data_IF_002428565599
#
_entry.id   IF_002428565599
#
_cell.length_a   1.000
_cell.length_b   1.000
_cell.length_c   1.000
_cell.angle_alpha   90.00
_cell.angle_beta   90.00
_cell.angle_gamma   90.00
#
_symmetry.space_group_name_H-M   'P 1'
#
loop_
_entity.id
_entity.type
_entity.pdbx_description
1 polymer ?
#
# COMPACT_ATOMS: atom_id res chain seq x y z
N UNK A 1 36.43 -43.89 5.11
CA UNK A 1 35.12 -43.14 4.49
C UNK A 1 34.84 -42.23 4.59
N UNK A 2 34.67 -41.25 3.69
CA UNK A 2 34.88 -39.73 3.08
C UNK A 2 33.41 -39.05 3.25
N UNK A 3 33.30 -38.58 4.30
CA UNK A 3 32.07 -37.59 4.53
C UNK A 3 32.02 -36.19 3.36
N UNK A 4 31.49 -36.07 2.55
CA UNK A 4 31.83 -34.85 1.85
C UNK A 4 30.60 -34.10 2.36
N UNK A 5 31.10 -32.46 2.70
CA UNK A 5 30.24 -31.86 3.96
C UNK A 5 30.18 -30.82 2.30
N UNK A 6 29.34 -30.26 1.69
CA UNK A 6 28.55 -29.12 0.90
C UNK A 6 28.11 -28.31 1.64
N UNK A 7 29.09 -27.32 1.79
CA UNK A 7 28.84 -25.54 1.90
C UNK A 7 27.98 -25.24 0.89
N UNK A 8 26.95 -25.04 0.48
CA UNK A 8 26.48 -24.07 -0.39
C UNK A 8 26.69 -22.48 0.10
N UNK A 9 27.68 -21.72 -0.96
CA UNK A 9 27.17 -20.44 -0.53
C UNK A 9 25.94 -19.78 -0.92
N UNK A 10 25.20 -18.97 -0.24
CA UNK A 10 24.10 -18.52 -0.78
C UNK A 10 24.70 -17.21 -0.42
N UNK A 11 25.59 -17.06 -1.18
CA UNK A 11 25.83 -15.21 -1.63
C UNK A 11 23.90 -14.68 -1.57
N UNK A 12 23.61 -14.06 -0.45
CA UNK A 12 22.92 -13.05 -0.04
C UNK A 12 22.99 -12.15 -1.13
N UNK A 13 22.23 -11.84 -1.58
CA UNK A 13 21.75 -10.55 -2.45
C UNK A 13 21.51 -9.73 -1.53
N UNK A 14 22.71 -9.01 -0.90
CA UNK A 14 22.74 -7.77 -0.16
C UNK A 14 22.57 -6.61 -1.76
N UNK A 15 21.86 -7.18 -1.77
CA UNK A 15 21.97 -5.01 -3.25
C UNK A 15 21.81 -4.24 -1.92
N UNK A 16 22.61 -3.47 -1.51
CA UNK A 16 23.03 -2.22 -1.08
C UNK A 16 21.51 -1.57 -1.57
N UNK A 17 21.01 -0.60 -0.27
CA UNK A 17 20.09 0.60 -0.35
C UNK A 17 20.15 1.01 -2.01
N UNK A 18 19.58 0.86 -2.67
CA UNK A 18 18.82 1.31 -4.42
C UNK A 18 19.58 2.91 -4.00
N UNK A 19 20.41 3.72 -4.66
CA UNK A 19 20.82 4.78 -4.82
C UNK A 19 19.38 5.61 -4.70
N UNK A 20 19.41 6.58 -4.38
CA UNK A 20 17.98 7.39 -4.59
C UNK A 20 18.12 7.54 -6.50
N UNK A 21 17.45 7.22 -6.70
CA UNK A 21 17.56 7.26 -8.51
C UNK A 21 15.61 8.03 -8.36
N UNK A 22 16.43 9.64 -8.34
CA UNK A 22 15.35 10.54 -8.97
C UNK A 22 14.65 10.53 -10.51
N UNK A 23 13.66 10.33 -10.55
CA UNK A 23 12.91 10.65 -11.83
C UNK A 23 13.55 11.21 -12.70
N UNK A 24 13.92 10.36 -13.75
CA UNK A 24 14.77 11.16 -15.62
C UNK A 24 13.67 11.67 -15.91
N UNK A 25 13.87 13.06 -16.88
CA UNK A 25 12.68 13.52 -17.49
C UNK A 25 12.98 12.86 -18.86
N UNK A 26 12.28 11.63 -19.32
CA UNK A 26 11.93 11.24 -21.03
C UNK A 26 11.59 12.10 -21.68
N UNK A 27 10.52 13.53 -21.60
CA UNK A 27 10.34 13.86 -22.86
C UNK A 27 10.68 15.44 -22.44
N UNK A 28 11.26 16.41 -23.15
CA UNK A 28 11.34 17.10 -22.39
C UNK A 28 10.51 18.62 -22.84
N UNK A 29 9.69 17.82 -24.00
CA UNK A 29 9.02 18.94 -24.96
C UNK A 29 7.05 19.14 -23.99
N UNK A 30 6.80 17.86 -23.75
CA UNK A 30 5.73 17.34 -21.94
C UNK A 30 6.23 17.64 -20.86
N UNK A 31 7.72 17.81 -20.64
CA UNK A 31 7.66 17.29 -19.34
C UNK A 31 7.79 16.46 -18.86
N UNK A 32 7.70 14.68 -19.26
CA UNK A 32 7.36 13.60 -19.22
C UNK A 32 8.32 12.91 -17.75
N UNK A 33 8.50 12.71 -16.97
CA UNK A 33 9.58 12.28 -15.71
C UNK A 33 9.02 10.64 -15.87
N UNK A 34 9.86 9.71 -15.59
CA UNK A 34 9.61 8.07 -15.32
C UNK A 34 11.42 8.22 -14.09
N UNK A 35 10.60 6.98 -13.80
CA UNK A 35 11.70 6.41 -12.62
C UNK A 35 12.89 5.96 -13.60
N UNK A 36 14.08 5.46 -13.07
CA UNK A 36 15.43 5.20 -14.39
C UNK A 36 15.07 4.15 -14.61
N UNK A 37 14.84 3.26 -13.81
CA UNK A 37 14.46 1.66 -13.92
C UNK A 37 13.25 1.48 -15.20
N UNK A 38 12.82 2.56 -15.58
CA UNK A 38 11.03 2.58 -16.51
C UNK A 38 11.38 3.48 -17.51
N UNK A 39 12.23 3.78 -17.92
CA UNK A 39 12.58 4.81 -18.65
C UNK A 39 12.12 4.36 -20.85
N UNK A 40 12.42 3.28 -20.59
CA UNK A 40 12.28 1.90 -22.20
C UNK A 40 10.67 1.99 -21.27
N UNK A 41 9.66 2.44 -20.87
CA UNK A 41 8.36 1.78 -20.74
C UNK A 41 8.07 0.78 -19.25
N UNK A 42 7.21 0.32 -18.83
CA UNK A 42 7.09 0.08 -17.46
C UNK A 42 7.33 -1.56 -18.00
N UNK A 43 7.80 -2.72 -17.33
CA UNK A 43 7.97 -4.09 -17.39
C UNK A 43 6.57 -4.70 -17.93
N UNK A 44 6.97 -5.53 -18.22
CA UNK A 44 5.10 -6.80 -19.06
C UNK A 44 4.87 -7.49 -18.05
N UNK A 45 4.13 -7.26 -17.21
CA UNK A 45 3.64 -7.46 -15.95
C UNK A 45 2.63 -9.05 -16.51
N UNK A 46 2.65 -9.48 -17.74
CA UNK A 46 1.99 -10.55 -18.39
C UNK A 46 2.48 -11.62 -17.37
N UNK A 47 3.39 -11.61 -17.38
CA UNK A 47 4.58 -12.92 -17.31
C UNK A 47 4.46 -13.03 -15.40
N UNK A 48 4.06 -12.23 -14.77
CA UNK A 48 4.05 -12.17 -13.46
C UNK A 48 3.19 -13.29 -12.85
N UNK A 49 2.05 -13.42 -13.60
CA UNK A 49 0.60 -14.77 -13.52
C UNK A 49 0.23 -14.36 -12.40
N UNK A 50 -0.19 -12.83 -11.78
CA UNK A 50 -0.56 -12.54 -10.66
C UNK A 50 -2.14 -12.18 -11.27
N UNK A 51 -3.43 -12.12 -11.13
CA UNK A 51 -5.22 -11.85 -11.24
C UNK A 51 -5.69 -10.84 -10.70
N UNK A 52 -5.34 -10.51 -9.37
CA UNK A 52 -5.59 -10.03 -7.72
C UNK A 52 -4.72 -8.69 -7.48
N UNK A 53 -5.33 -7.98 -6.59
CA UNK A 53 -4.02 -6.84 -5.89
C UNK A 53 -4.09 -7.91 -4.94
N UNK A 54 -4.94 -9.06 -4.06
CA UNK A 54 -4.53 -10.07 -2.99
C UNK A 54 -2.80 -10.63 -3.15
N UNK A 55 -3.00 -11.15 -4.47
CA UNK A 55 -1.81 -11.36 -5.33
C UNK A 55 -0.88 -11.07 -5.45
N UNK A 56 -0.46 -9.89 -5.57
CA UNK A 56 0.08 -8.71 -5.94
C UNK A 56 0.97 -8.61 -4.40
N UNK A 57 0.18 -8.17 -3.26
CA UNK A 57 0.82 -8.35 -2.07
C UNK A 57 1.49 -9.69 -1.97
N UNK A 58 1.13 -10.96 -2.06
CA UNK A 58 1.68 -12.17 -1.69
C UNK A 58 2.70 -12.31 -2.38
N UNK A 59 2.91 -11.81 -3.77
CA UNK A 59 4.14 -12.20 -4.77
C UNK A 59 4.87 -11.10 -4.39
N UNK A 60 4.69 -9.99 -3.71
CA UNK A 60 5.91 -8.89 -3.45
C UNK A 60 6.56 -9.41 -2.26
N UNK A 61 6.09 -10.12 -1.24
CA UNK A 61 6.03 -10.83 0.39
C UNK A 61 6.94 -12.09 0.20
N UNK A 62 7.13 -12.80 -1.40
CA UNK A 62 7.10 -14.11 -1.81
C UNK A 62 8.60 -13.35 -2.08
N UNK A 63 8.75 -12.38 -3.23
CA UNK A 63 10.15 -11.68 -3.63
C UNK A 63 11.09 -11.04 -2.90
N UNK A 64 10.34 -10.20 -1.73
CA UNK A 64 11.25 -9.43 -1.07
C UNK A 64 10.84 -9.58 0.12
N UNK A 65 10.27 -10.41 1.36
CA UNK A 65 10.58 -10.60 2.43
C UNK A 65 10.82 -9.73 3.50
N UNK A 66 11.89 -9.54 4.29
CA UNK A 66 11.89 -8.71 5.10
C UNK A 66 12.59 -6.89 4.64
N UNK A 67 12.45 -6.61 3.01
CA UNK A 67 12.77 -5.64 2.58
C UNK A 67 11.83 -4.46 2.44
N UNK A 68 12.21 -3.28 2.83
CA UNK A 68 11.00 -1.98 2.53
C UNK A 68 10.27 -1.83 1.91
N UNK A 69 8.89 -2.06 1.93
CA UNK A 69 7.70 -1.48 0.88
C UNK A 69 7.35 -0.23 1.26
N UNK A 70 6.77 0.38 2.40
CA UNK A 70 7.04 1.60 2.50
C UNK A 70 8.37 2.12 3.28
N UNK A 71 8.29 3.26 3.20
CA UNK A 71 8.94 4.03 3.69
C UNK A 71 8.71 5.54 4.07
N UNK A 72 8.76 5.90 5.04
CA UNK A 72 8.01 7.36 6.19
C UNK A 72 8.77 8.11 6.90
N UNK A 73 8.81 9.58 7.11
CA UNK A 73 9.53 9.86 8.25
C UNK A 73 7.86 11.11 8.41
N UNK A 74 7.83 11.31 10.04
CA UNK A 74 7.32 12.18 10.57
C UNK A 74 7.20 13.91 9.87
N UNK A 75 8.78 14.25 10.06
CA UNK A 75 9.06 15.52 9.88
C UNK A 75 10.41 15.53 8.90
N UNK A 76 11.06 16.34 8.38
CA UNK A 76 12.31 16.19 7.53
C UNK A 76 13.13 15.94 8.08
N UNK A 77 13.74 16.19 9.55
CA UNK A 77 14.52 16.50 10.54
C UNK A 77 15.14 14.85 11.12
N UNK A 78 13.71 13.39 10.79
CA UNK A 78 13.76 12.43 11.05
C UNK A 78 14.01 11.59 10.12
N UNK A 79 15.14 10.65 10.65
CA UNK A 79 15.26 9.53 9.95
C UNK A 79 13.99 8.81 9.11
N UNK A 80 13.89 7.86 8.50
CA UNK A 80 13.06 7.60 7.30
C UNK A 80 12.50 5.43 8.37
N UNK A 81 11.76 5.51 8.67
CA UNK A 81 11.13 4.56 9.33
C UNK A 81 10.58 3.74 8.33
N UNK A 82 10.72 2.19 7.97
CA UNK A 82 10.12 1.77 7.31
C UNK A 82 9.38 0.22 7.50
N UNK A 83 7.98 -0.11 7.01
CA UNK A 83 7.25 -1.23 6.83
C UNK A 83 7.53 -2.09 5.93
N UNK A 84 8.33 -3.28 6.19
CA UNK A 84 8.93 -4.39 5.31
C UNK A 84 7.55 -4.99 4.70
N UNK A 85 7.41 -5.68 3.75
CA UNK A 85 6.56 -6.08 3.04
C UNK A 85 5.69 -7.40 3.69
N UNK A 86 6.68 -7.90 4.58
CA UNK A 86 6.01 -9.07 5.63
C UNK A 86 5.41 -8.35 6.50
N UNK A 87 5.97 -6.97 7.06
CA UNK A 87 4.74 -6.44 8.24
C UNK A 87 3.52 -5.66 7.45
N UNK A 88 3.55 -5.07 6.26
CA UNK A 88 2.55 -4.55 5.59
C UNK A 88 1.50 -5.74 5.62
N UNK A 89 2.04 -6.97 5.49
CA UNK A 89 1.24 -8.26 4.81
C UNK A 89 0.37 -8.48 6.43
N UNK A 90 0.89 -8.55 7.39
CA UNK A 90 0.04 -8.93 8.98
C UNK A 90 -0.84 -7.51 9.19
N UNK A 91 -0.35 -5.86 8.99
CA UNK A 91 -1.25 -5.37 9.59
C UNK A 91 -2.29 -5.40 8.86
N UNK A 92 -2.48 -5.46 7.13
CA UNK A 92 -3.51 -4.97 6.43
C UNK A 92 -4.73 -6.37 6.91
N UNK A 93 -3.80 -7.65 7.39
CA UNK A 93 -4.87 -8.57 8.08
C UNK A 93 -5.12 -8.29 9.11
N UNK A 94 -4.70 -7.60 10.19
CA UNK A 94 -5.26 -7.35 11.27
C UNK A 94 -6.18 -6.45 11.28
N UNK A 95 -5.89 -5.75 10.36
CA UNK A 95 -7.02 -4.06 10.18
C UNK A 95 -8.26 -4.66 9.09
N UNK A 96 -8.13 -5.73 8.56
CA UNK A 96 -9.35 -6.00 7.54
C UNK A 96 -9.92 -7.08 8.44
N UNK A 97 -9.47 -7.91 9.39
CA UNK A 97 -9.99 -8.84 10.40
C UNK A 97 -10.92 -8.02 11.42
N UNK A 98 -10.49 -7.13 11.87
CA UNK A 98 -11.03 -6.34 12.75
C UNK A 98 -11.87 -5.68 12.36
N UNK A 99 -12.13 -5.16 11.28
CA UNK A 99 -13.52 -4.78 10.06
C UNK A 99 -14.44 -5.60 10.25
N UNK A 100 -14.03 -6.97 9.81
CA UNK A 100 -15.35 -7.98 9.96
C UNK A 100 -15.35 -8.34 11.53
N UNK A 101 -14.78 -8.37 12.50
CA UNK A 101 -15.48 -8.77 13.68
C UNK A 101 -16.29 -7.65 13.74
N UNK A 102 -16.19 -6.43 13.61
CA UNK A 102 -16.83 -5.17 13.58
C UNK A 102 -18.29 -5.39 13.14
N UNK A 103 -18.34 -6.78 12.49
CA UNK A 103 -19.78 -6.53 11.97
C UNK A 103 -19.57 -6.37 9.99
N UNK A 104 -18.58 -6.04 9.20
CA UNK A 104 -18.52 -5.99 8.07
C UNK A 104 -18.27 -7.15 7.60
N UNK A 105 -18.75 -7.15 6.30
CA UNK A 105 -18.49 -8.84 5.35
C UNK A 105 -17.63 -9.28 4.60
N UNK A 106 -17.30 -9.90 4.84
CA UNK A 106 -16.23 -9.96 3.97
C UNK A 106 -16.82 -9.92 1.88
N UNK A 107 -17.66 -8.96 1.23
CA UNK A 107 -17.93 -8.86 -0.24
C UNK A 107 -17.71 -7.71 -0.70
N UNK A 108 -17.34 -8.51 -1.82
CA UNK A 108 -17.27 -6.39 -2.97
C UNK A 108 -18.51 -6.14 -2.55
N UNK A 109 -19.76 -5.86 -2.25
CA UNK A 109 -20.58 -4.97 -1.41
C UNK A 109 -20.74 -4.49 -0.94
N UNK A 110 -19.32 -4.66 0.35
CA UNK A 110 -19.42 -3.58 1.24
C UNK A 110 -17.96 -2.96 1.12
N UNK A 111 -18.65 -2.01 1.74
CA UNK A 111 -17.87 -0.67 1.44
C UNK A 111 -17.53 0.18 2.74
N UNK A 112 -15.71 0.87 2.65
CA UNK A 112 -15.21 1.21 4.46
C UNK A 112 -14.80 2.57 3.77
N UNK A 113 -15.33 3.35 4.63
CA UNK A 113 -14.38 4.68 4.24
C UNK A 113 -12.87 5.27 4.74
N UNK A 114 -12.33 5.75 3.79
CA UNK A 114 -11.15 6.40 4.59
C UNK A 114 -10.62 7.66 4.43
N UNK A 115 -11.14 8.45 5.75
CA UNK A 115 -10.94 10.05 5.51
C UNK A 115 -9.70 10.28 6.19
N UNK A 116 -8.66 10.57 5.71
CA UNK A 116 -7.38 11.07 5.87
C UNK A 116 -6.41 11.64 5.27
N UNK A 117 -4.96 11.82 5.28
CA UNK A 117 -4.20 12.44 4.01
C UNK A 117 -3.33 10.97 3.63
N UNK A 118 -2.88 11.48 2.29
CA UNK A 118 -1.96 10.67 1.64
C UNK A 118 -0.67 10.38 2.43
N UNK A 119 -0.96 9.16 3.47
CA UNK A 119 0.35 8.56 4.39
C UNK A 119 0.62 7.12 4.10
N UNK A 120 1.04 6.65 5.17
CA UNK A 120 1.32 5.07 5.00
C UNK A 120 0.47 4.45 5.40
N UNK A 121 -0.35 5.08 7.03
CA UNK A 121 -1.51 4.75 7.22
C UNK A 121 -2.68 4.44 6.09
N UNK A 122 -3.16 5.76 5.25
CA UNK A 122 -3.85 5.55 4.53
C UNK A 122 -3.95 4.32 3.54
N UNK A 123 -2.29 3.91 2.88
CA UNK A 123 -1.77 3.19 1.86
C UNK A 123 -2.12 1.53 2.69
N UNK A 124 -2.02 1.62 4.01
CA UNK A 124 -2.27 0.35 4.70
C UNK A 124 -3.66 -0.40 5.01
N UNK A 125 -4.77 1.00 5.28
CA UNK A 125 -5.89 0.77 5.43
C UNK A 125 -6.59 0.61 4.12
N UNK A 126 -6.39 0.96 2.84
CA UNK A 126 -6.61 0.57 1.59
C UNK A 126 -6.29 -0.53 1.42
N UNK A 127 -5.18 -0.90 1.37
CA UNK A 127 -4.47 -2.45 1.21
C UNK A 127 -5.53 -3.78 2.45
N UNK A 128 -5.72 -3.27 3.16
CA UNK A 128 -6.74 -4.10 4.07
C UNK A 128 -7.65 -4.30 3.59
N UNK A 129 -8.76 -3.96 2.09
CA UNK A 129 -9.56 -4.39 1.92
C UNK A 129 -9.62 -5.51 0.59
N UNK A 130 -7.93 -5.87 0.22
CA UNK A 130 -7.97 -7.37 -1.07
C UNK A 130 -7.89 -8.48 -0.41
N UNK A 131 -7.59 -8.38 1.30
CA UNK A 131 -7.55 -9.99 1.24
C UNK A 131 -8.95 -10.53 1.81
N UNK A 132 -10.09 -9.72 1.50
CA UNK A 132 -11.47 -9.80 2.27
C UNK A 132 -12.41 -9.26 1.21
N UNK A 133 -12.06 -9.28 0.00
CA UNK A 133 -13.05 -8.81 -1.07
C UNK A 133 -13.81 -7.21 -0.89
N UNK A 134 -13.05 -6.68 0.11
CA UNK A 134 -13.80 -5.25 0.53
C UNK A 134 -14.06 -4.75 -0.51
N UNK A 135 -14.64 -3.08 -0.49
CA UNK A 135 -14.07 -1.80 -1.47
C UNK A 135 -13.68 -0.39 -0.60
N UNK A 136 -12.69 0.04 -0.37
CA UNK A 136 -12.33 1.27 0.40
C UNK A 136 -12.59 2.25 -0.50
N UNK A 137 -13.27 3.12 0.13
CA UNK A 137 -13.90 4.52 -0.35
C UNK A 137 -12.72 5.45 0.35
N UNK A 138 -12.17 6.30 -1.06
CA UNK A 138 -11.29 7.58 -0.50
C UNK A 138 -12.26 8.73 -0.03
N UNK A 139 -11.69 9.44 0.98
CA UNK A 139 -12.50 10.58 1.37
C UNK A 139 -11.76 11.96 1.37
N UNK A 140 -11.54 12.88 1.00
CA UNK A 140 -10.50 14.42 1.31
C UNK A 140 -11.52 15.20 1.30
N UNK A 141 -10.80 16.54 2.34
CA UNK A 141 -11.00 17.33 3.05
C UNK A 141 -11.34 18.37 1.29
N UNK A 142 -10.59 18.48 -0.07
CA UNK A 142 -10.72 19.33 -1.23
C UNK A 142 -11.88 18.92 -1.74
N UNK A 143 -12.99 17.80 -1.25
CA UNK A 143 -13.85 17.78 -1.64
C UNK A 143 -15.06 18.71 -1.15
N UNK A 144 -14.85 19.50 0.07
CA UNK A 144 -15.76 20.60 0.93
C UNK A 144 -16.72 19.44 1.45
N UNK A 145 -17.44 20.18 2.48
CA UNK A 145 -18.12 19.15 3.25
C UNK A 145 -19.28 18.72 2.20
N UNK A 146 -19.84 19.42 1.80
CA UNK A 146 -20.78 18.50 0.75
C UNK A 146 -20.89 17.74 -0.42
N UNK A 147 -19.33 17.70 -0.54
CA UNK A 147 -18.73 16.49 -1.30
C UNK A 147 -18.31 15.68 -0.55
N UNK A 148 -18.16 15.57 0.67
CA UNK A 148 -17.82 14.57 1.98
C UNK A 148 -19.35 13.83 2.20
N UNK A 149 -20.27 14.76 2.28
CA UNK A 149 -21.52 14.22 2.59
C UNK A 149 -22.25 13.50 1.16
N UNK A 150 -21.83 13.75 0.37
CA UNK A 150 -22.42 13.25 -0.72
C UNK A 150 -21.56 11.83 -1.01
N UNK A 151 -20.28 11.56 -0.69
CA UNK A 151 -20.12 10.80 -0.98
C UNK A 151 -20.60 8.99 -0.11
N UNK A 152 -20.29 9.78 1.32
CA UNK A 152 -20.99 8.98 2.20
C UNK A 152 -22.21 8.52 2.18
N UNK A 153 -23.00 9.39 1.74
CA UNK A 153 -24.35 8.97 1.60
C UNK A 153 -24.88 8.08 0.57
N UNK A 154 -23.91 8.56 -0.85
CA UNK A 154 -23.68 7.52 -1.88
C UNK A 154 -22.87 6.03 -2.19
N UNK A 155 -21.85 6.23 -0.86
CA UNK A 155 -21.13 4.68 -0.58
C UNK A 155 -22.01 3.94 0.03
N UNK A 156 -23.08 4.38 1.08
CA UNK A 156 -23.63 3.79 2.30
C UNK A 156 -22.17 2.96 3.32
N UNK A 157 -21.77 3.58 3.26
CA UNK A 157 -20.19 3.60 3.95
C UNK A 157 -20.74 3.27 5.30
N UNK A 158 -20.66 2.39 6.33
CA UNK A 158 -20.79 1.64 7.20
C UNK A 158 -19.65 1.93 8.75
N UNK A 159 -18.50 2.12 8.00
CA UNK A 159 -17.58 2.38 8.97
C UNK A 159 -16.24 3.22 8.36
N UNK A 160 -15.65 3.93 8.96
CA UNK A 160 -15.07 5.17 8.15
C UNK A 160 -14.22 5.32 8.84
N UNK A 161 -12.33 5.01 8.50
CA UNK A 161 -11.51 5.33 9.49
C UNK A 161 -11.25 6.72 9.34
N UNK A 162 -10.51 7.69 9.82
CA UNK A 162 -10.25 8.94 10.27
C UNK A 162 -9.29 9.05 10.88
N UNK A 163 -7.87 9.72 10.50
CA UNK A 163 -6.74 10.69 10.65
C UNK A 163 -6.67 11.28 11.87
N UNK A 164 -7.97 12.02 12.10
CA UNK A 164 -7.48 13.47 12.62
C UNK A 164 -9.25 13.87 13.12
N UNK A 165 -9.16 13.83 14.24
CA UNK A 165 -10.27 14.76 14.73
C UNK A 165 -11.31 15.60 14.44
N UNK A 166 -10.90 16.51 13.83
CA UNK A 166 -11.59 17.68 13.27
C UNK A 166 -12.14 16.67 11.92
N UNK A 167 -11.48 15.83 10.95
CA UNK A 167 -12.18 15.17 10.36
C UNK A 167 -13.54 13.88 10.39
N UNK A 168 -13.21 13.73 11.69
CA UNK A 168 -14.66 13.28 12.16
C UNK A 168 -15.72 13.93 12.92
N UNK A 169 -15.37 15.00 13.28
CA UNK A 169 -16.36 16.27 13.55
C UNK A 169 -17.06 16.81 11.79
N UNK A 170 -16.31 16.40 11.51
CA UNK A 170 -17.28 16.44 9.88
C UNK A 170 -18.07 15.98 9.60
N UNK A 171 -17.95 14.65 9.81
CA UNK A 171 -19.05 13.85 10.04
C UNK A 171 -20.36 13.51 10.77
N UNK A 172 -20.41 14.23 11.22
CA UNK A 172 -21.63 14.42 12.66
C UNK A 172 -22.24 15.60 12.46
#
# INVERSE_FOLDING_TARGET
MMSIMFVSIITGLIIAPLSPKSAVEIDPKEHIYAHPDYVNGLPDLSSVGVKTMYEVILHGIQLSGDRPQFSYRQSSDQPFKSYTYKQVFEIIKEIGSGMINSGLKPSNETFFGIYASASVNYALCLYSAWPYSMVPVGIYDSLGQDGVKFIIRQSAVELIFADDLQRVKHLI
#
